data_IF_279373021893
#
_entry.id   IF_279373021893
#
_cell.length_a   1.000
_cell.length_b   1.000
_cell.length_c   1.000
_cell.angle_alpha   90.00
_cell.angle_beta   90.00
_cell.angle_gamma   90.00
#
_symmetry.space_group_name_H-M   'P 1'
#
loop_
_entity.id
_entity.type
_entity.pdbx_description
1 polymer ?
#
# COMPACT_ATOMS: atom_id res chain seq x y z
N UNK A 1 10.86 15.35 9.68
CA UNK A 1 10.86 14.10 8.29
C UNK A 1 9.24 14.03 8.14
N UNK A 2 9.07 14.04 6.93
CA UNK A 2 7.33 14.08 6.25
C UNK A 2 6.99 12.15 6.89
N UNK A 3 5.70 12.07 7.83
CA UNK A 3 5.33 10.88 7.96
C UNK A 3 5.10 10.34 7.12
N UNK A 4 4.30 10.92 5.92
CA UNK A 4 3.77 10.25 5.00
C UNK A 4 4.98 9.50 3.61
N UNK A 5 6.23 10.19 3.68
CA UNK A 5 7.21 9.78 2.99
C UNK A 5 7.28 8.68 3.51
N UNK A 6 7.73 8.32 4.75
CA UNK A 6 7.87 7.30 5.72
C UNK A 6 7.18 5.42 5.16
N UNK A 7 5.92 6.44 5.50
CA UNK A 7 4.36 5.38 5.14
C UNK A 7 4.52 5.04 3.44
N UNK A 8 4.95 5.71 2.63
CA UNK A 8 5.20 5.69 1.53
C UNK A 8 6.25 4.96 0.82
N UNK A 9 7.48 4.85 1.37
CA UNK A 9 8.17 3.79 1.41
C UNK A 9 8.36 2.34 1.95
N UNK A 10 7.44 2.27 3.33
CA UNK A 10 6.85 0.55 3.61
C UNK A 10 5.56 0.64 2.87
N UNK A 11 5.08 1.28 2.34
CA UNK A 11 3.78 0.44 1.68
C UNK A 11 4.76 -0.50 0.46
N UNK A 12 5.20 0.81 -0.39
CA UNK A 12 6.46 0.22 -1.62
C UNK A 12 6.80 -1.09 -1.42
N UNK A 13 7.40 -1.12 -0.35
CA UNK A 13 8.67 -2.28 0.09
C UNK A 13 7.73 -3.64 0.64
N UNK A 14 6.64 -2.98 0.87
CA UNK A 14 5.30 -4.30 1.36
C UNK A 14 5.16 -4.88 0.56
N UNK A 15 4.93 -4.07 -0.91
CA UNK A 15 4.02 -4.26 -2.12
C UNK A 15 5.17 -5.47 -3.04
N UNK A 16 6.23 -4.54 -2.33
CA UNK A 16 7.66 -5.45 -3.70
C UNK A 16 7.72 -6.67 -3.13
N UNK A 17 8.69 -7.29 -1.42
CA UNK A 17 8.48 -8.44 -1.21
C UNK A 17 7.58 -8.96 -0.94
N UNK A 18 6.17 -8.72 -0.70
CA UNK A 18 4.42 -9.97 -0.76
C UNK A 18 3.77 -9.91 -1.54
N UNK A 19 3.89 -9.28 -2.92
CA UNK A 19 3.23 -8.94 -4.20
C UNK A 19 2.03 -8.43 -3.66
N UNK A 20 0.90 -8.21 -4.77
CA UNK A 20 -0.42 -7.63 -4.50
C UNK A 20 -1.30 -7.87 -3.32
N UNK A 21 -1.31 -6.98 -2.71
CA UNK A 21 -1.96 -6.81 -1.21
C UNK A 21 -3.41 -6.33 -0.87
N UNK A 22 -4.42 -6.67 -0.24
CA UNK A 22 -5.30 -5.42 0.22
C UNK A 22 -5.29 -4.55 1.22
N UNK A 23 -5.87 -3.30 1.31
CA UNK A 23 -5.34 -2.38 2.55
C UNK A 23 -5.83 -3.14 3.81
N UNK A 24 -6.45 -4.02 4.07
CA UNK A 24 -6.20 -4.80 5.33
C UNK A 24 -4.89 -5.08 6.04
N UNK A 25 -4.35 -6.22 4.65
CA UNK A 25 -3.30 -6.59 4.70
C UNK A 25 -1.82 -5.54 4.96
N UNK A 26 -2.10 -4.64 4.44
CA UNK A 26 -1.00 -3.58 4.61
C UNK A 26 -0.97 -3.02 5.70
N UNK A 27 -2.07 -2.64 6.38
CA UNK A 27 -2.16 -1.81 7.18
C UNK A 27 -2.08 -2.89 8.21
N UNK A 28 -2.39 -4.13 8.30
CA UNK A 28 -1.95 -5.25 9.28
C UNK A 28 -0.44 -5.23 9.23
N UNK A 29 0.40 -5.30 8.34
CA UNK A 29 2.16 -5.53 8.53
C UNK A 29 2.40 -4.67 8.73
N UNK A 30 1.81 -3.30 8.43
CA UNK A 30 2.70 -2.26 8.86
C UNK A 30 2.78 -1.76 10.02
N UNK A 31 1.51 -2.19 11.15
CA UNK A 31 1.56 -2.08 12.51
C UNK A 31 2.09 -3.33 13.01
N UNK A 32 2.36 -4.57 12.62
CA UNK A 32 3.65 -5.60 12.65
C UNK A 32 4.63 -5.21 12.73
N UNK A 33 5.08 -4.03 12.03
CA UNK A 33 6.38 -3.45 11.90
C UNK A 33 6.51 -2.27 12.78
N UNK A 34 5.87 -1.84 13.79
CA UNK A 34 5.85 -0.95 14.80
C UNK A 34 5.37 0.46 13.96
N UNK A 35 4.79 0.46 12.97
CA UNK A 35 4.17 1.87 12.44
C UNK A 35 2.66 1.94 12.39
N UNK A 36 1.89 2.09 13.61
CA UNK A 36 1.04 2.73 13.87
C UNK A 36 0.17 3.43 12.52
N UNK A 37 -0.44 3.10 11.91
CA UNK A 37 -0.94 3.41 10.65
C UNK A 37 -2.37 3.38 11.10
N UNK A 38 -3.76 4.20 10.66
CA UNK A 38 -4.85 3.79 10.50
C UNK A 38 -5.28 3.50 8.85
N UNK A 39 -6.08 2.46 8.68
CA UNK A 39 -6.82 2.20 7.52
C UNK A 39 -6.97 3.51 6.40
N UNK A 40 -7.61 4.30 6.76
CA UNK A 40 -7.86 5.93 6.24
C UNK A 40 -6.62 6.32 5.58
N UNK A 41 -5.68 6.10 6.68
CA UNK A 41 -4.06 6.67 6.52
C UNK A 41 -3.65 6.19 5.19
N UNK A 42 -3.05 4.33 4.89
CA UNK A 42 -3.08 3.91 4.16
C UNK A 42 -4.02 4.05 2.99
N UNK A 43 -5.31 3.93 3.01
CA UNK A 43 -6.25 4.26 1.56
C UNK A 43 -5.61 5.59 1.22
N UNK A 44 -5.14 6.48 1.86
CA UNK A 44 -5.23 8.09 1.40
C UNK A 44 -3.76 7.89 0.47
N UNK A 45 -3.02 7.41 1.25
CA UNK A 45 -1.34 7.39 0.03
C UNK A 45 -1.51 5.96 -0.85
N UNK A 46 -2.47 5.37 -0.63
CA UNK A 46 -2.50 4.34 -1.53
C UNK A 46 -3.08 5.13 -3.03
N UNK A 47 -4.10 6.25 -2.35
CA UNK A 47 -4.76 6.47 -3.75
C UNK A 47 -4.11 7.40 -4.16
N UNK A 48 -2.97 8.07 -3.60
CA UNK A 48 -2.13 8.77 -4.30
C UNK A 48 -1.29 8.48 -5.19
N UNK A 49 -0.51 7.23 -4.69
CA UNK A 49 0.44 6.70 -5.56
C UNK A 49 -0.56 5.90 -6.62
N UNK A 50 -1.94 5.57 -6.58
CA UNK A 50 -2.23 5.48 -7.71
C UNK A 50 -2.72 6.21 -9.03
N UNK A 51 -2.55 7.16 -8.04
CA UNK A 51 -2.81 8.46 -9.36
C UNK A 51 -1.48 9.10 -9.61
N UNK A 52 -0.36 8.36 -9.28
CA UNK A 52 1.07 8.93 -9.78
C UNK A 52 1.35 7.46 -10.35
N UNK A 53 1.05 6.36 -10.65
CA UNK A 53 0.87 5.05 -11.17
C UNK A 53 2.55 4.36 -10.90
N UNK A 54 2.48 4.61 -9.45
CA UNK A 54 3.40 3.93 -8.98
C UNK A 54 2.73 2.67 -8.65
N UNK A 55 1.58 2.41 -8.13
CA UNK A 55 0.78 1.46 -7.63
C UNK A 55 -0.39 1.19 -8.74
N UNK A 56 -0.82 -0.12 -8.49
CA UNK A 56 -2.20 -0.53 -9.34
C UNK A 56 -2.60 -1.04 -8.60
N UNK A 57 -4.07 -0.46 -8.82
CA UNK A 57 -5.39 -1.13 -7.99
C UNK A 57 -6.13 -1.56 -8.86
N UNK A 58 -6.51 -3.74 -8.78
CA UNK A 58 -6.86 -4.40 -9.37
C UNK A 58 -8.27 -4.84 -8.09
N UNK A 59 -9.76 -5.10 -9.07
CA UNK A 59 -10.46 -6.17 -8.33
C UNK A 59 -9.99 -7.72 -8.25
N UNK A 60 -9.97 -8.51 -6.88
CA UNK A 60 -9.99 -9.45 -7.35
C UNK A 60 -10.69 -10.51 -7.08
N UNK A 61 -11.24 -11.94 -7.47
CA UNK A 61 -12.43 -12.70 -7.32
C UNK A 61 -13.69 -12.31 -6.74
N UNK A 62 -13.16 -11.82 -5.02
CA UNK A 62 -13.80 -12.15 -3.60
C UNK A 62 -14.16 -9.97 -3.88
N UNK A 63 -14.32 -9.65 -5.03
CA UNK A 63 -14.36 -7.79 -4.81
C UNK A 63 -13.07 -7.42 -3.90
N UNK A 64 -12.62 -7.68 -3.29
CA UNK A 64 -11.54 -6.64 -2.58
C UNK A 64 -10.84 -6.11 -3.03
N UNK A 65 -10.48 -5.14 -3.36
CA UNK A 65 -9.50 -4.53 -3.85
C UNK A 65 -8.00 -4.76 -3.20
N UNK A 66 -7.10 -5.07 -4.55
CA UNK A 66 -5.69 -5.31 -4.31
C UNK A 66 -4.68 -4.34 -4.74
N UNK A 67 -3.85 -4.08 -4.31
CA UNK A 67 -2.70 -3.20 -4.70
C UNK A 67 -1.49 -4.05 -4.77
N UNK A 68 -0.89 -3.68 -6.34
CA UNK A 68 0.17 -3.99 -6.52
C UNK A 68 1.32 -3.14 -7.28
N UNK A 69 2.62 -2.71 -6.65
CA UNK A 69 3.47 -2.19 -7.30
C UNK A 69 3.64 -2.22 -8.75
N UNK A 70 3.84 -1.19 -9.13
CA UNK A 70 3.82 -1.07 -10.86
C UNK A 70 5.48 -1.09 -10.97
N UNK A 71 5.82 -2.36 -12.12
CA UNK A 71 6.75 -2.28 -12.06
C UNK A 71 7.31 -1.25 -12.90
N UNK A 72 8.29 -0.67 -12.81
CA UNK A 72 9.29 0.75 -13.86
C UNK A 72 10.35 0.06 -14.04
N UNK A 73 10.55 -0.79 -15.16
CA UNK A 73 11.71 -0.71 -15.78
C UNK A 73 12.65 0.20 -15.43
#
# INVERSE_FOLDING_TARGET
MNENLNLECEIRNLLRLKGPLSVAFITRFLNERGLECTRQKVERVLRDLVSRGIVEASLHHNRRKQYRLRWRE
#
